data_IF_671286636707
#
_entry.id   IF_671286636707
#
_cell.length_a   1.000
_cell.length_b   1.000
_cell.length_c   1.000
_cell.angle_alpha   90.00
_cell.angle_beta   90.00
_cell.angle_gamma   90.00
#
_symmetry.space_group_name_H-M   'P 1'
#
loop_
_entity.id
_entity.type
_entity.pdbx_description
1 polymer ?
#
# COMPACT_ATOMS: atom_id res chain seq x y z
N UNK A 1 -26.87 29.47 13.04
CA UNK A 1 -26.95 28.40 13.73
C UNK A 1 -28.43 27.67 13.24
N UNK A 2 -28.22 26.62 12.76
CA UNK A 2 -29.63 25.92 12.01
C UNK A 2 -30.61 25.46 13.48
N UNK A 3 -32.19 26.17 13.21
CA UNK A 3 -32.98 25.56 14.19
C UNK A 3 -33.83 24.91 13.78
N UNK A 4 -33.44 23.60 14.58
CA UNK A 4 -34.83 22.67 13.92
C UNK A 4 -36.64 23.07 15.02
N UNK A 5 -37.01 24.28 15.62
CA UNK A 5 -37.95 24.62 16.09
C UNK A 5 -38.76 23.49 17.07
N UNK A 6 -37.35 22.65 17.35
CA UNK A 6 -37.92 21.31 18.48
C UNK A 6 -36.76 22.02 19.53
N UNK A 7 -37.25 22.08 20.93
CA UNK A 7 -36.26 22.93 21.93
C UNK A 7 -35.37 21.24 22.72
N UNK A 8 -36.60 20.36 22.62
CA UNK A 8 -36.11 18.86 23.53
C UNK A 8 -34.57 17.92 21.89
N UNK A 9 -35.55 18.58 20.82
CA UNK A 9 -34.03 17.63 20.06
C UNK A 9 -32.84 18.58 19.83
N UNK A 10 -33.07 19.84 19.44
CA UNK A 10 -31.71 20.89 20.03
C UNK A 10 -31.24 20.56 21.16
N UNK A 11 -31.81 20.50 22.52
CA UNK A 11 -31.33 19.84 23.76
C UNK A 11 -30.31 19.13 23.29
N UNK A 12 -31.27 17.84 23.25
CA UNK A 12 -30.58 16.40 22.56
C UNK A 12 -29.51 16.76 21.75
N UNK A 13 -29.09 17.50 20.71
CA UNK A 13 -28.10 17.85 19.89
C UNK A 13 -27.17 18.17 20.58
N UNK A 14 -26.94 19.23 21.56
CA UNK A 14 -26.34 20.01 22.11
C UNK A 14 -25.60 18.97 23.28
N UNK A 15 -26.35 18.33 23.76
CA UNK A 15 -25.79 17.01 24.72
C UNK A 15 -24.95 15.85 24.64
N UNK A 16 -25.41 15.63 22.96
CA UNK A 16 -24.83 14.15 22.32
C UNK A 16 -22.90 14.52 22.39
N UNK A 17 -21.94 13.69 22.35
CA UNK A 17 -21.13 12.97 22.25
C UNK A 17 -20.88 12.66 20.72
N UNK A 18 -20.25 13.46 19.41
CA UNK A 18 -19.95 13.19 18.50
C UNK A 18 -18.61 12.17 17.96
N UNK A 19 -18.15 11.46 18.03
CA UNK A 19 -16.84 11.43 17.56
C UNK A 19 -16.79 11.07 15.93
N UNK A 20 -16.14 11.79 15.04
CA UNK A 20 -15.93 11.75 13.89
C UNK A 20 -14.55 11.52 13.44
N UNK A 21 -14.35 10.01 12.74
CA UNK A 21 -13.27 9.76 12.18
C UNK A 21 -12.70 9.62 10.76
N UNK A 22 -11.90 10.66 10.40
CA UNK A 22 -11.18 11.29 9.62
C UNK A 22 -11.68 12.72 9.44
N UNK A 23 -10.44 13.69 9.59
CA UNK A 23 -10.64 14.79 8.67
C UNK A 23 -10.35 15.58 7.42
N UNK A 24 -10.60 13.97 6.53
CA UNK A 24 -9.92 14.60 5.08
C UNK A 24 -11.28 15.24 4.51
N UNK A 25 -11.35 15.10 2.83
CA UNK A 25 -12.82 16.05 2.33
C UNK A 25 -14.38 15.94 3.06
N UNK A 26 -14.87 14.59 3.29
CA UNK A 26 -15.88 14.83 4.00
C UNK A 26 -16.06 14.77 5.52
N UNK A 27 -14.77 14.61 6.01
CA UNK A 27 -14.55 15.15 7.53
C UNK A 27 -14.58 16.55 7.85
N UNK A 28 -13.87 17.45 6.84
CA UNK A 28 -14.30 19.07 7.06
C UNK A 28 -15.45 19.20 6.56
N UNK A 29 -16.26 18.62 5.48
CA UNK A 29 -17.75 19.32 5.66
C UNK A 29 -18.43 18.43 6.42
N UNK A 30 -18.46 17.93 7.30
CA UNK A 30 -19.02 17.14 8.60
C UNK A 30 -18.91 18.31 9.60
N UNK A 31 -17.50 18.21 9.94
CA UNK A 31 -17.03 18.86 11.53
C UNK A 31 -17.99 20.43 11.18
N UNK A 32 -17.96 21.20 10.14
CA UNK A 32 -18.55 22.19 10.04
C UNK A 32 -20.26 22.08 10.19
N UNK A 33 -20.89 21.14 9.03
CA UNK A 33 -22.28 20.78 8.90
C UNK A 33 -22.29 20.83 10.98
N UNK A 34 -21.67 19.90 11.23
CA UNK A 34 -22.19 19.02 13.12
C UNK A 34 -22.15 20.20 13.94
N UNK A 35 -21.58 21.23 14.06
CA UNK A 35 -21.37 22.92 14.76
C UNK A 35 -22.32 23.38 14.30
N UNK A 36 -22.88 23.79 12.81
CA UNK A 36 -23.68 24.45 12.81
C UNK A 36 -24.97 24.33 12.66
N UNK A 37 -25.15 22.59 13.25
CA UNK A 37 -26.67 22.45 13.70
C UNK A 37 -26.44 21.97 15.26
N UNK A 38 -25.58 22.62 15.79
CA UNK A 38 -25.76 22.69 17.34
C UNK A 38 -25.04 21.96 17.68
N UNK A 39 -24.20 20.73 17.37
CA UNK A 39 -23.29 20.11 18.40
C UNK A 39 -22.52 20.45 18.96
N UNK A 40 -22.17 20.32 20.51
CA UNK A 40 -21.44 20.81 20.83
C UNK A 40 -20.38 19.98 21.46
N UNK A 41 -20.31 18.85 21.25
CA UNK A 41 -19.27 17.67 22.13
C UNK A 41 -18.84 17.05 20.92
N UNK A 42 -17.85 17.23 20.19
CA UNK A 42 -17.19 16.52 19.15
C UNK A 42 -15.73 16.32 19.56
N UNK A 43 -15.65 14.66 19.33
CA UNK A 43 -14.24 14.35 19.19
C UNK A 43 -13.33 14.34 17.56
N UNK A 44 -12.43 14.39 16.91
CA UNK A 44 -12.18 14.44 16.23
C UNK A 44 -10.81 13.65 15.60
N UNK A 45 -10.70 12.63 15.31
CA UNK A 45 -9.23 11.73 14.88
C UNK A 45 -9.02 11.88 13.50
N UNK A 46 -8.05 12.01 12.81
CA UNK A 46 -7.16 11.39 11.52
C UNK A 46 -5.64 11.45 11.83
N UNK A 47 -5.13 10.39 11.18
CA UNK A 47 -3.91 10.39 11.54
C UNK A 47 -2.82 10.77 10.46
N UNK A 48 -3.24 11.63 9.46
CA UNK A 48 -2.58 12.58 8.41
C UNK A 48 -2.19 14.22 9.13
N UNK A 49 -1.59 14.40 8.16
CA UNK A 49 -0.41 15.64 7.73
C UNK A 49 -1.17 16.70 6.05
N UNK A 50 -1.36 18.06 7.02
CA UNK A 50 -2.23 18.46 5.74
C UNK A 50 -1.04 18.26 4.51
N UNK A 51 -1.58 18.29 3.25
CA UNK A 51 -0.90 18.35 2.19
C UNK A 51 -1.45 19.25 0.49
N UNK A 52 -0.71 20.17 0.06
CA UNK A 52 -0.75 20.67 -0.70
C UNK A 52 -2.15 20.50 -1.50
N UNK A 53 -2.21 18.92 -1.60
CA UNK A 53 -2.82 18.08 -3.27
C UNK A 53 -4.58 18.36 -2.02
N UNK A 54 -4.29 18.47 -1.06
CA UNK A 54 -5.33 18.47 -0.15
C UNK A 54 -6.49 19.45 0.01
N UNK A 55 -5.83 20.99 -0.46
CA UNK A 55 -6.44 22.04 -0.40
C UNK A 55 -7.86 22.43 -1.12
N UNK A 56 -7.93 21.80 -2.52
CA UNK A 56 -8.79 21.55 -3.35
C UNK A 56 -10.07 21.66 -3.09
N UNK A 57 -10.52 20.79 -2.15
CA UNK A 57 -11.40 20.04 -1.04
C UNK A 57 -11.74 19.81 0.56
N UNK A 58 -10.62 20.22 0.61
CA UNK A 58 -10.19 20.00 2.33
C UNK A 58 -10.39 21.55 2.83
N UNK A 59 -12.20 22.25 2.82
CA UNK A 59 -11.80 23.82 2.75
C UNK A 59 -11.58 24.34 4.65
N UNK A 60 -11.08 23.66 5.88
CA UNK A 60 -10.61 24.04 7.13
C UNK A 60 -9.08 24.29 6.80
N UNK A 61 -8.31 23.93 5.51
CA UNK A 61 -7.06 24.28 5.34
C UNK A 61 -6.76 24.80 4.41
N UNK A 62 -5.38 25.45 5.06
CA UNK A 62 -4.81 26.74 3.95
C UNK A 62 -3.56 26.62 3.90
N UNK A 63 -2.64 27.19 2.84
CA UNK A 63 -1.20 26.69 2.41
C UNK A 63 -0.28 26.76 3.41
N UNK A 64 -0.57 27.64 4.46
CA UNK A 64 0.25 27.90 5.71
C UNK A 64 0.41 26.76 6.81
N UNK A 65 -0.79 25.87 7.14
CA UNK A 65 -1.39 24.79 7.54
C UNK A 65 -0.29 23.45 7.00
N UNK A 66 0.11 23.21 5.42
CA UNK A 66 0.74 22.21 5.19
C UNK A 66 1.86 21.52 6.05
N UNK A 67 1.83 20.12 6.60
CA UNK A 67 2.58 19.82 7.08
C UNK A 67 2.06 19.55 8.44
N UNK A 68 1.05 20.11 9.19
CA UNK A 68 0.37 19.99 10.45
C UNK A 68 -0.49 18.89 10.54
N UNK A 69 -1.00 18.52 11.21
CA UNK A 69 -1.96 17.47 12.08
C UNK A 69 -3.20 18.04 10.91
N UNK A 70 -3.92 16.88 10.36
CA UNK A 70 -5.37 17.24 9.84
C UNK A 70 -6.00 17.61 10.99
N UNK A 71 -6.58 17.06 11.82
CA UNK A 71 -7.06 16.43 13.11
C UNK A 71 -7.04 18.15 14.10
N UNK A 72 -5.94 18.68 14.51
CA UNK A 72 -5.49 19.57 15.15
C UNK A 72 -6.14 21.02 14.73
N UNK A 73 -5.58 20.89 13.14
CA UNK A 73 -6.08 22.29 12.73
C UNK A 73 -7.78 22.14 12.33
N UNK A 74 -8.18 21.53 11.89
CA UNK A 74 -9.55 21.49 11.74
C UNK A 74 -10.46 21.39 12.72
N UNK A 75 -10.02 21.38 14.05
CA UNK A 75 -10.39 21.66 15.49
C UNK A 75 -10.58 23.47 15.82
N UNK A 76 -8.68 23.68 15.52
CA UNK A 76 -8.70 24.73 15.53
C UNK A 76 -9.60 25.91 15.10
N UNK A 77 -9.54 25.41 13.80
CA UNK A 77 -10.87 26.26 12.66
C UNK A 77 -12.03 25.71 13.09
N UNK A 78 -12.72 24.53 13.36
CA UNK A 78 -13.77 24.69 13.76
C UNK A 78 -14.33 25.50 15.33
N UNK A 79 -13.42 25.60 16.19
CA UNK A 79 -13.43 26.79 17.40
C UNK A 79 -13.56 27.62 17.31
N UNK A 80 -13.34 28.58 15.90
CA UNK A 80 -13.19 29.57 15.63
C UNK A 80 -14.44 30.22 15.14
N UNK A 81 -15.14 28.94 14.36
CA UNK A 81 -16.42 28.97 13.18
C UNK A 81 -17.58 29.05 14.78
N UNK A 82 -17.53 28.65 16.16
CA UNK A 82 -18.20 28.39 17.30
C UNK A 82 -17.79 28.49 18.42
N UNK A 83 -17.34 29.78 18.67
CA UNK A 83 -16.67 29.42 20.04
C UNK A 83 -17.00 28.74 21.37
N UNK A 84 -18.60 28.11 21.18
CA UNK A 84 -19.16 27.32 22.53
C UNK A 84 -18.94 25.85 22.02
N UNK A 85 -18.48 25.08 20.73
CA UNK A 85 -18.08 23.87 20.90
C UNK A 85 -16.84 23.37 21.77
N UNK A 86 -17.16 22.06 22.10
CA UNK A 86 -16.11 21.45 23.27
C UNK A 86 -15.53 20.60 21.92
N UNK A 87 -14.12 20.98 21.41
CA UNK A 87 -14.15 19.58 20.48
C UNK A 87 -12.26 19.28 20.97
N UNK A 88 -12.65 17.92 21.19
CA UNK A 88 -10.94 17.03 21.11
C UNK A 88 -10.66 16.48 20.06
N UNK A 89 -9.35 16.12 19.62
CA UNK A 89 -8.27 16.11 18.51
C UNK A 89 -7.67 14.99 19.19
N UNK A 90 -7.46 13.71 18.03
CA UNK A 90 -6.35 12.78 18.08
C UNK A 90 -5.78 12.88 16.74
N UNK A 91 -4.56 13.35 16.68
CA UNK A 91 -3.42 13.14 15.80
C UNK A 91 -2.90 11.18 15.79
N UNK A 92 -3.82 10.46 15.39
CA UNK A 92 -3.39 9.02 15.09
C UNK A 92 -3.98 8.40 15.10
N UNK A 93 -3.87 6.74 14.35
CA UNK A 93 -4.22 6.23 13.83
C UNK A 93 -5.96 5.53 14.73
N UNK A 94 -7.35 5.55 13.27
CA UNK A 94 -8.31 4.76 14.86
C UNK A 94 -7.76 3.24 14.92
N UNK A 95 -6.90 3.09 14.49
CA UNK A 95 -5.95 1.64 14.72
C UNK A 95 -5.53 1.19 16.25
N UNK A 96 -5.26 2.59 16.74
CA UNK A 96 -4.47 2.19 17.92
C UNK A 96 -5.04 1.73 18.97
N UNK A 97 -4.52 0.67 19.64
CA UNK A 97 -4.91 0.03 20.72
C UNK A 97 -5.74 0.57 21.51
N UNK A 98 -5.59 2.18 22.12
CA UNK A 98 -6.03 3.22 22.67
C UNK A 98 -7.35 3.21 22.87
N UNK A 99 -7.82 2.99 21.24
CA UNK A 99 -9.07 3.38 21.05
C UNK A 99 -9.96 2.28 21.44
N UNK A 100 -10.07 1.67 22.26
CA UNK A 100 -11.23 0.50 22.69
C UNK A 100 -12.52 0.56 22.07
N UNK A 101 -12.84 -0.56 23.01
CA UNK A 101 -14.37 -0.60 23.14
C UNK A 101 -15.11 0.29 23.99
N UNK A 102 -14.52 0.65 25.52
CA UNK A 102 -14.84 1.83 26.34
C UNK A 102 -14.66 2.97 25.93
N UNK A 103 -13.63 3.39 24.92
CA UNK A 103 -13.53 4.79 24.51
C UNK A 103 -14.49 4.81 23.64
N UNK A 104 -15.10 4.30 22.75
CA UNK A 104 -16.27 4.27 21.67
C UNK A 104 -17.62 4.05 22.32
N UNK A 105 -17.83 3.34 23.45
CA UNK A 105 -18.82 3.32 24.60
C UNK A 105 -19.46 4.80 24.81
N UNK A 106 -18.43 5.47 25.20
CA UNK A 106 -18.36 7.16 25.68
C UNK A 106 -19.09 8.15 24.59
N UNK A 107 -19.27 7.65 23.49
CA UNK A 107 -20.16 8.38 22.16
C UNK A 107 -21.63 8.22 22.37
N UNK A 108 -22.31 9.09 21.41
CA UNK A 108 -23.84 8.70 21.19
C UNK A 108 -23.89 8.57 19.82
N UNK A 109 -22.81 8.74 19.19
CA UNK A 109 -22.88 8.43 17.60
C UNK A 109 -21.22 8.78 17.18
N UNK A 110 -21.38 7.80 15.94
CA UNK A 110 -20.09 8.02 15.48
C UNK A 110 -19.96 8.04 13.81
N UNK A 111 -19.32 8.71 13.39
CA UNK A 111 -19.46 8.96 11.81
C UNK A 111 -17.94 8.81 11.27
N UNK A 112 -17.81 8.20 10.29
CA UNK A 112 -16.95 7.49 9.79
C UNK A 112 -17.11 8.65 8.25
N UNK A 113 -15.55 8.93 7.70
CA UNK A 113 -14.98 9.48 6.82
C UNK A 113 -13.65 9.34 6.20
N UNK A 114 -13.78 7.97 6.62
CA UNK A 114 -12.11 7.40 6.51
C UNK A 114 -12.58 6.77 4.77
N UNK A 115 -11.41 6.64 3.79
CA UNK A 115 -10.77 6.23 2.73
C UNK A 115 -10.18 4.76 2.63
N UNK A 116 -9.84 4.35 3.48
CA UNK A 116 -9.42 2.81 3.23
C UNK A 116 -9.85 1.59 4.00
N UNK A 117 -10.21 0.84 3.53
CA UNK A 117 -11.24 -0.62 3.78
C UNK A 117 -10.96 -1.16 5.45
N UNK A 118 -9.43 -1.64 5.68
CA UNK A 118 -9.14 -1.38 6.48
C UNK A 118 -9.70 -0.94 8.19
N UNK A 119 -9.54 0.28 8.03
CA UNK A 119 -9.60 0.97 9.25
C UNK A 119 -11.46 1.21 9.27
N UNK A 120 -12.51 1.26 8.02
CA UNK A 120 -14.00 0.85 8.06
C UNK A 120 -14.24 -0.25 8.84
N UNK A 121 -13.54 -1.28 8.16
CA UNK A 121 -13.76 -2.22 9.20
C UNK A 121 -13.43 -2.63 10.71
N UNK A 122 -12.54 -2.15 11.17
CA UNK A 122 -12.10 -1.80 12.29
C UNK A 122 -13.26 -1.38 12.95
N UNK A 123 -13.30 -0.07 12.59
CA UNK A 123 -14.27 0.58 13.04
C UNK A 123 -15.74 0.09 12.96
N UNK A 124 -16.29 -0.47 12.11
CA UNK A 124 -17.41 -1.34 12.09
C UNK A 124 -17.49 -2.11 13.22
N UNK A 125 -16.53 -3.27 13.17
CA UNK A 125 -16.72 -3.93 14.61
C UNK A 125 -16.53 -3.23 15.70
N UNK A 126 -16.00 -2.50 16.28
CA UNK A 126 -15.62 -1.44 17.40
C UNK A 126 -16.68 -0.86 17.74
N UNK A 127 -17.96 -0.64 16.72
CA UNK A 127 -19.36 0.13 16.91
C UNK A 127 -20.13 -1.02 17.27
N UNK A 128 -19.78 -1.69 16.88
CA UNK A 128 -20.98 -2.95 17.16
C UNK A 128 -21.05 -3.97 18.25
N UNK A 129 -19.29 -4.02 18.63
CA UNK A 129 -19.14 -4.58 20.04
C UNK A 129 -19.28 -2.97 20.83
N UNK A 130 -19.18 -2.04 21.07
CA UNK A 130 -19.74 -1.02 21.88
C UNK A 130 -21.22 -0.58 21.47
N UNK A 131 -21.83 -1.20 20.91
CA UNK A 131 -23.22 -0.92 20.74
C UNK A 131 -23.46 0.04 20.31
N UNK A 132 -22.68 1.37 19.69
CA UNK A 132 -23.12 2.58 19.12
C UNK A 132 -23.30 2.37 17.84
N UNK A 133 -24.15 3.62 17.16
CA UNK A 133 -24.62 4.04 15.96
C UNK A 133 -23.65 4.48 15.51
N UNK A 134 -23.19 3.91 14.14
CA UNK A 134 -22.24 4.44 12.86
C UNK A 134 -23.08 4.60 12.05
N UNK A 135 -22.54 5.73 11.11
CA UNK A 135 -22.88 6.61 9.82
C UNK A 135 -21.84 6.44 9.31
N UNK A 136 -21.64 5.61 8.19
CA UNK A 136 -20.93 5.16 7.44
C UNK A 136 -20.71 6.09 5.77
N UNK A 137 -19.75 6.51 5.32
CA UNK A 137 -20.06 7.10 4.30
C UNK A 137 -18.73 7.30 3.42
N UNK A 138 -18.87 7.38 1.94
CA UNK A 138 -18.04 7.29 1.10
C UNK A 138 -18.47 8.48 -0.56
N UNK A 139 -17.26 8.38 -0.96
CA UNK A 139 -17.55 9.45 -2.04
C UNK A 139 -16.48 8.78 -3.68
N UNK A 140 -16.64 9.09 -4.52
CA UNK A 140 -15.69 8.85 -5.55
C UNK A 140 -16.23 9.54 -7.09
N UNK A 141 -15.45 10.51 -7.32
CA UNK A 141 -16.18 11.31 -8.54
C UNK A 141 -17.32 12.41 -8.04
N UNK A 142 -18.41 11.93 -8.57
CA UNK A 142 -19.57 12.11 -8.92
C UNK A 142 -20.53 11.65 -7.70
N UNK A 143 -19.83 10.77 -7.68
CA UNK A 143 -21.03 9.06 -6.57
C UNK A 143 -20.72 9.92 -5.47
N UNK A 144 -21.61 9.28 -4.33
CA UNK A 144 -21.43 9.16 -2.91
C UNK A 144 -22.64 7.91 -2.10
N UNK A 145 -22.63 7.69 -1.14
CA UNK A 145 -23.73 6.81 -0.62
C UNK A 145 -23.00 7.44 1.46
N UNK A 146 -24.17 6.76 1.91
CA UNK A 146 -24.65 7.21 3.54
C UNK A 146 -24.98 6.28 3.84
N UNK A 147 -24.56 5.35 4.71
CA UNK A 147 -25.67 4.50 5.27
C UNK A 147 -25.40 4.42 6.91
N UNK A 148 -26.57 4.12 7.56
CA UNK A 148 -26.25 3.76 9.07
C UNK A 148 -26.47 2.15 9.69
N UNK A 149 -25.16 2.43 10.75
CA UNK A 149 -25.64 0.95 10.97
C UNK A 149 -25.75 0.69 12.53
N UNK A 150 -26.68 -0.48 12.94
CA UNK A 150 -27.48 -0.24 13.89
C UNK A 150 -27.27 -2.23 14.12
N UNK A 151 -26.88 -1.94 15.38
CA UNK A 151 -26.74 -3.64 15.78
C UNK A 151 -27.76 -4.53 15.65
N UNK A 152 -27.77 -5.36 15.38
CA UNK A 152 -29.09 -5.87 14.82
C UNK A 152 -30.30 -5.65 14.72
N UNK A 153 -30.31 -4.28 14.16
CA UNK A 153 -31.21 -3.48 13.24
C UNK A 153 -30.93 -3.37 11.73
N UNK A 154 -29.97 -3.36 11.46
CA UNK A 154 -29.18 -2.91 9.98
C UNK A 154 -28.18 -3.45 9.73
N UNK A 155 -28.05 -3.80 8.50
CA UNK A 155 -26.65 -4.78 8.05
C UNK A 155 -25.51 -3.74 8.44
N UNK A 156 -24.15 -4.78 8.74
CA UNK A 156 -23.05 -3.91 9.18
C UNK A 156 -22.12 -3.68 7.96
N UNK A 157 -21.20 -2.83 7.88
CA UNK A 157 -20.33 -2.61 6.69
C UNK A 157 -19.58 -3.73 5.73
N UNK A 158 -19.43 -5.27 6.88
CA UNK A 158 -18.74 -6.49 6.21
C UNK A 158 -19.92 -6.97 6.08
N UNK A 159 -21.44 -7.35 5.91
CA UNK A 159 -22.09 -7.94 5.96
C UNK A 159 -22.48 -8.18 4.30
N UNK A 160 -22.10 -7.31 3.06
CA UNK A 160 -21.77 -7.53 1.65
C UNK A 160 -20.31 -7.15 1.23
N UNK A 161 -19.98 -8.21 0.76
CA UNK A 161 -18.37 -8.57 0.30
C UNK A 161 -18.15 -6.76 0.00
N UNK A 162 -17.34 -6.47 -0.16
CA UNK A 162 -15.98 -5.54 -1.14
C UNK A 162 -15.86 -6.07 -2.23
N UNK A 163 -15.56 -5.46 -3.40
CA UNK A 163 -15.02 -5.88 -4.42
C UNK A 163 -13.43 -5.61 -3.78
N UNK A 164 -12.33 -7.16 -3.70
CA UNK A 164 -11.25 -7.12 -3.58
C UNK A 164 -10.40 -6.30 -4.38
N UNK A 165 -9.36 -5.70 -4.02
CA UNK A 165 -8.42 -5.10 -4.52
C UNK A 165 -7.79 -6.06 -5.90
N UNK A 166 -7.51 -5.77 -7.07
CA UNK A 166 -7.00 -6.93 -8.29
C UNK A 166 -5.70 -7.09 -7.68
N UNK A 167 -5.47 -8.36 -7.36
CA UNK A 167 -4.19 -8.80 -7.40
C UNK A 167 -3.77 -9.90 -8.91
N UNK A 168 -2.00 -9.55 -8.84
CA UNK A 168 -1.73 -10.34 -10.57
C UNK A 168 -0.94 -11.33 -9.71
N UNK A 169 -0.94 -12.57 -10.17
CA UNK A 169 -0.11 -13.74 -10.24
C UNK A 169 1.65 -13.01 -10.22
N UNK A 170 2.25 -13.45 -9.65
CA UNK A 170 3.86 -12.98 -9.71
C UNK A 170 4.25 -13.44 -10.26
N UNK A 171 4.12 -14.66 -11.42
CA UNK A 171 4.87 -15.27 -12.55
C UNK A 171 4.75 -14.37 -14.01
N UNK A 172 3.10 -13.26 -13.74
CA UNK A 172 2.87 -12.57 -14.86
C UNK A 172 3.52 -11.21 -14.49
N UNK A 173 3.38 -10.79 -13.25
CA UNK A 173 4.44 -9.16 -12.85
C UNK A 173 5.90 -9.45 -13.20
N UNK A 174 6.09 -11.03 -12.81
CA UNK A 174 8.05 -11.05 -12.98
C UNK A 174 8.37 -11.47 -14.30
N UNK A 175 7.67 -12.01 -14.98
CA UNK A 175 7.56 -12.84 -16.46
C UNK A 175 7.15 -12.46 -17.98
N UNK A 176 5.84 -12.20 -17.53
CA UNK A 176 5.13 -11.74 -18.98
C UNK A 176 4.21 -10.82 -18.61
N UNK A 177 4.38 -9.51 -18.14
CA UNK A 177 3.59 -8.47 -17.95
C UNK A 177 3.20 -8.43 -19.95
N UNK A 178 1.50 -8.33 -19.04
CA UNK A 178 1.34 -7.99 -20.57
C UNK A 178 0.41 -6.57 -21.10
N UNK A 179 0.44 -5.79 -19.92
CA UNK A 179 -1.01 -4.45 -19.69
C UNK A 179 0.38 -3.60 -18.70
N UNK A 180 -0.29 -2.40 -18.84
CA UNK A 180 0.37 -1.44 -18.50
C UNK A 180 0.48 -1.50 -16.98
N UNK A 181 -0.56 -2.09 -16.04
CA UNK A 181 -0.95 -2.08 -14.75
C UNK A 181 0.40 -3.10 -14.18
N UNK A 182 0.79 -4.01 -14.77
CA UNK A 182 1.70 -5.32 -14.71
C UNK A 182 2.77 -4.60 -14.50
N UNK A 183 3.48 -3.77 -15.38
CA UNK A 183 4.61 -2.80 -14.88
C UNK A 183 4.63 -2.27 -13.82
N UNK A 184 3.39 -1.46 -13.31
CA UNK A 184 2.95 -0.14 -12.23
C UNK A 184 3.48 -1.54 -10.85
N UNK A 185 2.97 -2.54 -11.22
CA UNK A 185 2.79 -3.20 -9.96
C UNK A 185 3.56 -3.95 -9.79
N UNK A 186 4.80 -4.76 -10.74
CA UNK A 186 6.36 -4.57 -10.65
C UNK A 186 7.04 -3.31 -10.48
N UNK A 187 6.80 -2.26 -10.69
CA UNK A 187 7.50 -0.76 -10.27
C UNK A 187 7.53 -0.56 -8.85
N UNK A 188 6.17 -1.07 -8.39
CA UNK A 188 5.93 -0.97 -6.62
C UNK A 188 6.61 -2.34 -5.96
N UNK A 189 6.66 -3.43 -6.73
CA UNK A 189 7.25 -4.64 -6.00
C UNK A 189 8.75 -4.37 -5.63
N UNK A 190 9.35 -3.81 -6.82
CA UNK A 190 10.59 -3.25 -6.87
C UNK A 190 11.12 -2.03 -6.06
N UNK A 191 10.20 -1.47 -5.94
CA UNK A 191 10.64 -0.07 -4.83
C UNK A 191 10.36 -0.84 -3.16
N UNK A 192 9.39 -1.69 -2.70
CA UNK A 192 9.33 -2.24 -2.20
C UNK A 192 11.11 -2.96 -1.80
N UNK A 193 11.38 -4.16 -2.68
CA UNK A 193 12.21 -4.60 -2.18
C UNK A 193 13.58 -3.66 -1.90
N UNK A 194 13.77 -2.13 -3.08
CA UNK A 194 15.05 -1.74 -2.64
C UNK A 194 14.97 -0.90 -1.75
N UNK A 195 13.62 -0.16 -1.31
CA UNK A 195 13.48 0.92 -0.33
C UNK A 195 12.95 0.73 1.24
N UNK A 196 11.82 -0.25 0.76
CA UNK A 196 10.75 -0.56 1.84
C UNK A 196 11.04 -1.76 2.72
N UNK A 197 10.00 -2.64 3.15
CA UNK A 197 9.87 -3.62 3.86
C UNK A 197 10.08 -4.95 3.02
N UNK A 198 11.07 -5.81 3.13
CA UNK A 198 11.53 -7.22 2.79
C UNK A 198 10.56 -8.43 3.14
N UNK A 199 9.41 -7.94 1.93
CA UNK A 199 8.11 -8.59 1.23
C UNK A 199 9.01 -9.54 0.46
N UNK A 200 9.13 -11.02 0.20
CA UNK A 200 9.51 -12.30 0.01
C UNK A 200 8.29 -12.15 -1.66
N UNK A 201 7.15 -11.61 -1.44
CA UNK A 201 6.68 -12.07 -2.29
C UNK A 201 6.09 -10.53 -3.52
N UNK A 202 7.34 -9.79 -2.97
CA UNK A 202 7.23 -9.03 -3.70
C UNK A 202 8.61 -9.07 -4.51
N UNK A 203 9.32 -10.08 -4.46
CA UNK A 203 10.44 -10.43 -5.22
C UNK A 203 10.18 -9.79 -6.80
N UNK A 204 11.17 -9.43 -7.45
CA UNK A 204 11.12 -9.09 -9.16
C UNK A 204 12.25 -9.62 -9.78
N UNK A 205 12.85 -10.56 -9.20
CA UNK A 205 13.70 -11.57 -9.97
C UNK A 205 13.11 -12.21 -10.52
N UNK A 206 13.61 -12.56 -11.87
CA UNK A 206 13.05 -13.40 -12.90
C UNK A 206 13.34 -14.94 -12.31
N UNK A 207 11.91 -15.74 -11.89
CA UNK A 207 12.10 -16.81 -11.57
C UNK A 207 12.88 -17.92 -11.72
N UNK A 208 13.43 -18.03 -13.12
CA UNK A 208 14.68 -18.76 -13.34
C UNK A 208 16.08 -18.66 -12.86
N UNK A 209 16.08 -17.33 -11.93
CA UNK A 209 18.07 -17.77 -10.99
C UNK A 209 17.87 -18.68 -9.60
N UNK A 210 16.62 -19.65 -9.67
CA UNK A 210 16.56 -20.72 -9.13
C UNK A 210 16.78 -21.73 -9.27
N UNK A 211 16.76 -22.25 -10.99
CA UNK A 211 16.84 -23.33 -11.99
C UNK A 211 18.26 -23.42 -12.51
N UNK A 212 18.89 -22.21 -12.86
CA UNK A 212 20.20 -22.64 -13.10
C UNK A 212 21.10 -24.26 -12.68
N UNK A 213 20.70 -24.78 -12.09
CA UNK A 213 21.69 -26.42 -11.56
C UNK A 213 21.52 -27.34 -12.65
N UNK A 214 21.32 -27.26 -13.89
CA UNK A 214 21.11 -28.35 -14.63
C UNK A 214 22.41 -28.33 -15.24
N UNK A 215 23.47 -29.37 -15.69
CA UNK A 215 24.46 -29.54 -15.96
C UNK A 215 24.15 -29.31 -17.55
N UNK A 216 24.98 -28.63 -18.50
CA UNK A 216 24.79 -28.78 -19.84
C UNK A 216 25.46 -29.67 -20.83
N UNK A 217 25.05 -30.37 -21.57
CA UNK A 217 25.28 -31.66 -22.28
C UNK A 217 26.17 -30.71 -23.04
N UNK A 218 27.37 -31.20 -23.01
CA UNK A 218 28.17 -30.94 -24.29
C UNK A 218 28.07 -31.61 -25.92
N UNK A 219 27.53 -30.94 -26.67
CA UNK A 219 27.55 -31.44 -28.16
C UNK A 219 28.96 -31.77 -28.08
N UNK A 220 29.37 -33.07 -28.73
CA UNK A 220 30.66 -33.60 -29.24
C UNK A 220 29.99 -34.01 -30.52
N UNK A 221 30.34 -33.75 -32.09
CA UNK A 221 30.23 -34.27 -33.26
C UNK A 221 31.10 -35.20 -33.14
N UNK A 222 30.89 -36.29 -33.65
CA UNK A 222 31.71 -36.94 -34.48
C UNK A 222 31.09 -37.52 -35.85
N UNK A 223 31.77 -37.71 -36.53
CA UNK A 223 31.61 -38.38 -37.70
C UNK A 223 32.47 -39.68 -37.54
N UNK A 224 31.80 -40.99 -38.44
CA UNK A 224 32.33 -42.32 -38.50
C UNK A 224 33.57 -42.63 -38.72
N UNK A 225 34.37 -43.93 -37.60
CA UNK A 225 34.12 -44.88 -38.51
C UNK A 225 34.84 -45.98 -37.79
N UNK A 226 34.49 -47.32 -38.01
CA UNK A 226 35.23 -48.53 -37.51
C UNK A 226 36.27 -49.23 -37.39
N UNK A 227 36.49 -49.71 -36.52
CA UNK A 227 37.11 -51.23 -36.63
C UNK A 227 38.04 -51.80 -35.34
N UNK A 228 38.11 -52.58 -34.55
CA UNK A 228 38.54 -53.71 -34.18
C UNK A 228 39.99 -53.58 -33.06
N UNK A 229 39.82 -54.40 -32.23
CA UNK A 229 40.68 -55.19 -31.20
C UNK A 229 42.00 -54.79 -30.39
N UNK A 230 42.41 -55.02 -29.45
CA UNK A 230 43.75 -55.76 -28.92
C UNK A 230 44.58 -55.12 -28.31
N UNK A 231 44.59 -55.57 -27.06
CA UNK A 231 45.86 -55.91 -26.04
C UNK A 231 46.49 -54.69 -25.44
N UNK A 232 46.68 -55.08 -23.95
CA UNK A 232 47.68 -55.26 -22.97
C UNK A 232 49.41 -54.03 -23.46
N UNK A 233 49.24 -53.25 -22.53
CA UNK A 233 50.63 -53.35 -21.50
C UNK A 233 50.87 -51.74 -21.00
N UNK A 234 51.25 -52.21 -19.38
CA UNK A 234 51.72 -50.67 -18.87
C UNK A 234 52.85 -50.10 -19.31
N UNK A 235 52.99 -48.67 -19.04
CA UNK A 235 54.42 -47.91 -18.61
C UNK A 235 54.22 -46.50 -17.88
N UNK A 236 54.55 -46.37 -17.05
CA UNK A 236 54.83 -45.10 -16.05
C UNK A 236 55.29 -44.05 -15.99
N UNK A 237 54.92 -42.62 -15.63
CA UNK A 237 55.82 -41.48 -15.44
C UNK A 237 55.45 -40.41 -16.34
N UNK A 238 54.69 -39.77 -16.38
CA UNK A 238 55.26 -38.18 -15.42
C UNK A 238 54.55 -36.89 -15.00
N UNK A 239 55.00 -36.66 -13.91
CA UNK A 239 54.28 -35.31 -13.61
C UNK A 239 53.85 -34.08 -14.37
N UNK A 240 52.60 -33.52 -14.07
CA UNK A 240 52.67 -32.40 -14.48
C UNK A 240 51.64 -31.75 -13.60
N UNK A 241 51.76 -30.83 -12.41
CA UNK A 241 50.61 -30.47 -11.69
C UNK A 241 49.40 -29.20 -12.56
N UNK A 242 48.24 -29.28 -12.52
CA UNK A 242 47.40 -28.40 -13.08
C UNK A 242 45.97 -27.51 -12.03
N UNK A 243 46.57 -27.25 -11.70
CA UNK A 243 45.27 -26.57 -10.36
C UNK A 243 43.94 -26.70 -10.23
N UNK A 244 43.49 -27.95 -10.04
CA UNK A 244 42.20 -27.08 -10.23
C UNK A 244 41.17 -26.28 -9.27
N UNK A 245 41.01 -25.35 -10.18
CA UNK A 245 39.80 -24.64 -10.04
C UNK A 245 38.21 -25.40 -9.52
N UNK A 246 38.53 -24.90 -7.97
CA UNK A 246 37.44 -25.05 -7.37
C UNK A 246 36.45 -23.84 -7.79
N UNK A 247 35.29 -24.28 -8.32
CA UNK A 247 34.10 -23.12 -8.70
C UNK A 247 33.39 -23.20 -7.39
N UNK A 248 33.90 -21.87 -6.57
CA UNK A 248 32.64 -21.46 -5.02
C UNK A 248 31.34 -21.31 -5.87
N UNK A 249 30.47 -21.52 -5.55
CA UNK A 249 28.78 -21.59 -5.57
C UNK A 249 28.73 -20.30 -5.66
N UNK A 250 28.09 -19.76 -6.55
CA UNK A 250 27.53 -18.42 -6.71
C UNK A 250 26.78 -18.60 -6.23
N UNK A 251 26.70 -17.19 -5.19
CA UNK A 251 25.53 -17.10 -4.07
C UNK A 251 24.68 -16.50 -5.06
N UNK A 252 23.20 -17.14 -5.11
CA UNK A 252 22.24 -16.27 -5.78
C UNK A 252 22.27 -14.89 -4.95
N UNK A 253 21.78 -13.42 -5.07
CA UNK A 253 21.70 -12.97 -4.37
C UNK A 253 20.30 -11.77 -5.17
N UNK A 254 19.23 -11.57 -4.04
CA UNK A 254 18.28 -10.48 -4.42
C UNK A 254 18.54 -9.52 -4.84
N UNK A 255 17.77 -8.68 -5.01
CA UNK A 255 17.61 -7.54 -5.56
C UNK A 255 18.21 -6.34 -4.40
N UNK A 256 17.75 -6.11 -3.59
CA UNK A 256 18.39 -5.63 -1.99
C UNK A 256 19.53 -5.67 -2.01
N UNK A 257 20.09 -7.10 -1.76
CA UNK A 257 21.62 -7.39 -1.53
C UNK A 257 22.90 -7.32 -2.84
N UNK A 258 22.11 -6.95 -3.63
CA UNK A 258 22.80 -6.54 -4.67
C UNK A 258 23.17 -4.85 -5.01
N UNK A 259 21.68 -4.52 -4.44
CA UNK A 259 21.81 -3.09 -4.06
C UNK A 259 21.85 -2.24 -2.98
N UNK A 260 22.43 -3.25 -2.08
CA UNK A 260 23.57 -2.60 -0.70
C UNK A 260 24.87 -2.95 -1.07
N UNK A 261 25.01 -4.73 -1.59
CA UNK A 261 26.79 -4.10 -2.35
C UNK A 261 27.14 -3.32 -2.96
N UNK A 262 26.30 -2.39 -3.43
CA UNK A 262 26.56 -1.34 -4.73
C UNK A 262 26.22 -0.10 -4.21
N UNK A 263 26.03 -0.08 -3.35
CA UNK A 263 25.61 1.85 -2.63
C UNK A 263 24.41 1.94 -3.10
N UNK A 264 23.50 1.09 -3.46
CA UNK A 264 22.26 1.76 -4.72
C UNK A 264 23.17 2.92 -5.34
N UNK A 265 23.97 2.48 -6.73
CA UNK A 265 24.35 3.55 -7.43
C UNK A 265 23.40 3.09 -8.85
N UNK A 266 22.68 4.15 -9.07
CA UNK A 266 21.73 4.14 -10.13
C UNK A 266 22.09 3.35 -11.33
N UNK A 267 23.14 3.70 -11.60
CA UNK A 267 23.77 3.21 -12.59
C UNK A 267 23.72 1.07 -12.74
N UNK A 268 24.61 1.05 -11.92
CA UNK A 268 24.28 -0.36 -11.52
C UNK A 268 22.91 -1.15 -11.89
N UNK A 269 21.89 0.04 -10.76
CA UNK A 269 20.67 -0.79 -10.27
C UNK A 269 20.13 -0.88 -11.55
N UNK A 270 20.14 0.29 -12.89
CA UNK A 270 19.58 0.30 -14.05
C UNK A 270 20.03 -0.74 -14.47
N UNK A 271 21.50 -1.23 -14.73
CA UNK A 271 22.00 -2.27 -15.76
C UNK A 271 21.63 -3.81 -15.41
N UNK A 272 21.93 -3.85 -14.17
CA UNK A 272 21.11 -5.03 -13.50
C UNK A 272 19.71 -5.57 -12.84
N UNK A 273 18.82 -4.54 -13.18
CA UNK A 273 17.28 -4.92 -13.27
C UNK A 273 16.91 -4.30 -14.25
N UNK A 274 17.10 -3.54 -14.95
CA UNK A 274 16.47 -3.38 -16.15
C UNK A 274 16.89 -3.80 -17.43
N UNK A 275 18.08 -4.00 -17.90
CA UNK A 275 18.63 -4.42 -18.54
C UNK A 275 18.98 -5.85 -19.30
N UNK A 276 19.29 -7.05 -17.33
CA UNK A 276 19.62 -8.25 -17.55
C UNK A 276 18.06 -8.77 -17.57
N UNK A 277 16.74 -7.53 -17.25
CA UNK A 277 15.31 -8.01 -17.40
C UNK A 277 14.87 -8.35 -19.10
N UNK A 278 15.39 -7.37 -19.73
CA UNK A 278 15.16 -7.20 -21.20
C UNK A 278 15.54 -8.11 -22.07
N UNK A 279 17.00 -8.47 -21.53
CA UNK A 279 17.72 -9.53 -22.39
C UNK A 279 16.97 -10.86 -22.67
N UNK A 280 16.58 -11.32 -20.87
CA UNK A 280 15.88 -12.21 -20.72
C UNK A 280 14.29 -12.84 -21.43
N UNK A 281 13.72 -11.14 -21.11
CA UNK A 281 12.37 -11.31 -21.46
C UNK A 281 12.44 -11.07 -23.17
N UNK A 282 12.37 -12.18 -23.98
CA UNK A 282 12.86 -12.25 -25.19
C UNK A 282 11.56 -10.75 -26.12
N UNK A 283 12.17 -10.59 -27.04
CA UNK A 283 11.33 -9.38 -27.99
C UNK A 283 10.04 -9.18 -28.05
N UNK A 284 8.72 -10.03 -27.50
CA UNK A 284 7.80 -10.12 -27.80
C UNK A 284 6.82 -8.78 -26.61
N UNK A 285 7.78 -8.88 -25.27
CA UNK A 285 7.24 -8.08 -24.38
C UNK A 285 7.60 -6.36 -24.26
N UNK A 286 6.76 -5.97 -25.81
CA UNK A 286 6.97 -4.45 -26.31
C UNK A 286 6.84 -3.16 -25.33
N UNK A 287 6.02 -3.89 -24.22
CA UNK A 287 5.19 -3.02 -22.90
C UNK A 287 6.33 -2.78 -22.00
N UNK A 288 6.95 -3.68 -21.70
CA UNK A 288 7.98 -3.31 -20.24
C UNK A 288 8.85 -2.27 -20.85
N UNK A 289 9.68 -2.77 -22.56
CA UNK A 289 10.62 -2.07 -22.91
C UNK A 289 9.84 -0.30 -23.23
N UNK A 290 8.72 -0.20 -23.43
CA UNK A 290 8.35 1.56 -23.74
C UNK A 290 8.15 1.39 -22.10
N UNK A 291 7.60 1.52 -21.24
CA UNK A 291 7.73 1.86 -19.64
C UNK A 291 8.91 2.61 -19.40
N UNK A 292 9.87 1.33 -19.50
CA UNK A 292 11.11 1.65 -19.55
C UNK A 292 11.80 2.62 -19.80
N UNK A 293 11.29 2.89 -20.81
CA UNK A 293 11.85 4.10 -21.80
C UNK A 293 11.62 5.39 -21.60
N UNK A 294 10.20 5.91 -20.92
CA UNK A 294 9.90 6.50 -20.52
C UNK A 294 9.87 6.84 -19.38
N UNK A 295 10.57 6.20 -18.09
CA UNK A 295 10.70 5.98 -17.47
C UNK A 295 12.41 6.66 -17.23
N UNK A 296 13.17 6.54 -17.95
CA UNK A 296 14.33 6.51 -18.22
C UNK A 296 14.38 8.33 -18.91
N UNK A 297 13.56 8.66 -19.80
CA UNK A 297 13.31 9.92 -20.23
C UNK A 297 13.31 11.03 -19.28
N UNK A 298 12.65 10.75 -18.18
CA UNK A 298 12.01 11.36 -16.97
C UNK A 298 12.66 11.28 -15.52
N UNK A 299 13.83 10.44 -15.68
CA UNK A 299 14.90 10.90 -14.85
C UNK A 299 16.26 11.60 -15.64
N UNK A 300 16.14 11.58 -17.03
CA UNK A 300 17.81 12.27 -17.67
C UNK A 300 17.05 13.62 -17.91
#
# INVERSE_FOLDING_TARGET
MISFNDPDFEKKIAESKVFVIGAGGIGCELLKNLVMSGFKNITVIDLDTIEISNLNRQFLFRKEHVGKSKAEIASSVVKQMSSDVNITFYHDSIMNEKFGVDFFRSFSLIMSALDNRAARSHVNRLCLVADVPLVESGSAGYLGQVSVILKGRTECYDCTPKPIQKTFPSCTIRNTPSELIHCIVWAKSAFNQLFGENDPDDDVSPEMDSMESLPTVSENSSTDNASTNGHHTTKENSANGSSQHIEQPKIHLNTRQLAENNGYEPKHLFDKVFLKLMKYLKPQNIFLLFFILELIRYLI
#
